data_IF_485547860502
#
_entry.id   IF_485547860502
#
_cell.length_a   1.000
_cell.length_b   1.000
_cell.length_c   1.000
_cell.angle_alpha   90.00
_cell.angle_beta   90.00
_cell.angle_gamma   90.00
#
_symmetry.space_group_name_H-M   'P 1'
#
loop_
_entity.id
_entity.type
_entity.pdbx_description
1 polymer ?
#
# COMPACT_ATOMS: atom_id res chain seq x y z
N UNK A 1 -12.08 -16.63 29.61
CA UNK A 1 -10.21 -16.69 29.34
C UNK A 1 -10.19 -17.28 28.44
N UNK A 2 -10.17 -17.25 27.20
CA UNK A 2 -9.69 -17.87 26.11
C UNK A 2 -9.21 -17.08 24.99
N UNK A 3 -7.79 -17.61 25.12
CA UNK A 3 -6.79 -17.06 24.20
C UNK A 3 -6.32 -18.25 23.38
N UNK A 4 -6.36 -17.87 21.96
CA UNK A 4 -5.85 -18.51 20.62
C UNK A 4 -5.03 -17.78 20.14
N UNK A 5 -3.71 -18.40 20.65
CA UNK A 5 -2.17 -17.89 19.98
C UNK A 5 -2.30 -19.51 18.38
N UNK A 6 -1.94 -18.49 17.67
CA UNK A 6 -1.77 -19.63 16.44
C UNK A 6 -0.47 -18.67 16.55
N UNK A 7 0.82 -19.70 15.93
CA UNK A 7 2.36 -19.71 16.28
C UNK A 7 2.11 -20.58 14.30
N UNK A 8 2.64 -19.63 13.59
CA UNK A 8 2.92 -19.72 12.05
C UNK A 8 3.99 -20.00 11.75
N UNK A 9 4.97 -21.23 12.02
CA UNK A 9 6.18 -21.66 11.74
C UNK A 9 6.39 -21.62 10.26
N UNK A 10 6.67 -20.95 9.03
CA UNK A 10 6.72 -21.71 7.74
C UNK A 10 8.22 -21.95 7.67
N UNK A 11 8.28 -23.65 7.48
CA UNK A 11 9.08 -24.47 6.86
C UNK A 11 9.30 -24.33 5.50
N UNK A 12 10.63 -24.26 5.35
CA UNK A 12 11.24 -24.37 3.92
C UNK A 12 11.07 -25.93 3.26
N UNK A 13 10.26 -26.19 2.17
CA UNK A 13 10.44 -27.26 1.66
C UNK A 13 11.15 -27.20 0.39
N UNK A 14 12.21 -27.29 0.00
CA UNK A 14 12.64 -27.22 -1.47
C UNK A 14 13.12 -28.88 -2.01
N UNK A 15 12.18 -29.03 -2.91
CA UNK A 15 12.48 -30.39 -3.50
C UNK A 15 12.59 -30.42 -5.03
N UNK A 16 14.15 -30.65 -5.93
CA UNK A 16 14.29 -31.02 -7.12
C UNK A 16 14.53 -32.28 -7.02
N UNK A 17 13.47 -32.98 -8.16
CA UNK A 17 13.44 -34.54 -8.24
C UNK A 17 12.84 -34.70 -9.88
N UNK A 18 13.47 -34.75 -10.74
CA UNK A 18 13.55 -34.92 -12.09
C UNK A 18 12.72 -36.29 -12.13
N UNK A 19 11.62 -36.26 -13.03
CA UNK A 19 10.99 -37.28 -13.86
C UNK A 19 10.45 -36.98 -14.89
N UNK A 20 10.93 -37.19 -15.90
CA UNK A 20 10.31 -37.76 -17.17
C UNK A 20 9.00 -38.40 -17.74
N UNK A 21 7.79 -38.01 -18.04
CA UNK A 21 6.36 -38.62 -17.96
C UNK A 21 6.00 -37.56 -18.48
N UNK A 22 5.24 -37.99 -19.75
CA UNK A 22 4.44 -37.11 -20.56
C UNK A 22 2.50 -37.18 -20.02
N UNK A 23 2.53 -36.20 -19.07
CA UNK A 23 1.07 -35.81 -18.56
C UNK A 23 0.13 -34.97 -19.68
N UNK A 24 -1.30 -36.11 -19.44
CA UNK A 24 -2.09 -35.18 -20.27
C UNK A 24 -2.42 -34.09 -19.91
N UNK A 25 -2.89 -32.85 -20.63
CA UNK A 25 -2.78 -31.63 -20.58
C UNK A 25 -4.35 -32.04 -20.21
N UNK A 26 -4.46 -31.61 -18.45
CA UNK A 26 -5.50 -30.97 -17.99
C UNK A 26 -5.99 -29.75 -17.82
N UNK A 27 -7.15 -29.72 -19.18
CA UNK A 27 -7.42 -28.29 -19.27
C UNK A 27 -7.60 -27.58 -17.93
N UNK A 28 -6.57 -26.41 -17.74
CA UNK A 28 -6.57 -25.45 -16.80
C UNK A 28 -8.17 -24.69 -16.95
N UNK A 29 -9.06 -24.97 -15.91
CA UNK A 29 -10.31 -24.12 -16.13
C UNK A 29 -9.67 -22.83 -16.13
N UNK A 30 -9.84 -22.24 -17.03
CA UNK A 30 -10.28 -20.51 -17.00
C UNK A 30 -11.60 -20.36 -16.32
N UNK A 31 -10.96 -19.42 -15.13
CA UNK A 31 -12.18 -18.57 -14.27
C UNK A 31 -12.39 -17.72 -15.43
N UNK A 32 -14.03 -18.16 -15.80
CA UNK A 32 -14.84 -17.54 -16.73
C UNK A 32 -15.40 -16.92 -15.41
N UNK A 33 -15.12 -15.61 -14.98
CA UNK A 33 -15.60 -14.20 -13.82
C UNK A 33 -14.95 -13.00 -14.99
N UNK A 34 -15.96 -12.48 -14.77
CA UNK A 34 -15.40 -11.11 -15.52
C UNK A 34 -14.00 -11.16 -14.79
N UNK A 35 -13.59 -10.17 -15.37
CA UNK A 35 -11.87 -9.64 -15.02
C UNK A 35 -12.70 -8.49 -13.41
N UNK A 36 -11.42 -9.15 -12.58
CA UNK A 36 -11.54 -8.56 -11.18
C UNK A 36 -11.53 -6.75 -11.25
N UNK A 37 -13.23 -6.10 -11.46
CA UNK A 37 -12.82 -4.32 -12.06
C UNK A 37 -12.00 -3.88 -11.20
N UNK A 38 -10.77 -3.89 -12.24
CA UNK A 38 -10.17 -2.94 -11.76
C UNK A 38 -9.48 -1.67 -11.32
N UNK A 39 -9.19 -2.07 -10.05
CA UNK A 39 -9.66 -0.63 -8.95
C UNK A 39 -8.41 0.30 -9.40
N UNK A 40 -8.62 1.44 -10.03
CA UNK A 40 -8.02 1.89 -10.52
C UNK A 40 -6.90 2.94 -9.50
N UNK A 41 -5.82 2.21 -9.62
CA UNK A 41 -4.88 2.41 -8.83
C UNK A 41 -4.84 3.91 -8.71
N UNK A 42 -4.22 4.75 -7.67
CA UNK A 42 -4.56 6.12 -7.38
C UNK A 42 -2.90 6.88 -6.82
N UNK A 43 -3.00 7.97 -6.92
CA UNK A 43 -1.26 8.64 -6.49
C UNK A 43 -0.44 8.15 -7.02
N UNK A 44 0.98 8.07 -6.24
CA UNK A 44 1.70 7.78 -6.88
C UNK A 44 1.73 6.26 -8.10
N UNK A 45 0.88 5.49 -8.07
CA UNK A 45 0.65 4.25 -8.77
C UNK A 45 -0.14 4.54 -9.36
N UNK A 46 -0.87 5.48 -9.96
CA UNK A 46 -1.85 6.28 -11.00
C UNK A 46 -1.52 5.92 -12.80
N UNK A 47 -2.33 4.99 -13.19
CA UNK A 47 -2.28 4.47 -14.51
C UNK A 47 -1.16 3.51 -14.74
N UNK A 48 -0.78 2.78 -13.77
CA UNK A 48 0.33 1.73 -13.24
C UNK A 48 -0.79 0.30 -13.53
N UNK A 49 -0.67 -0.12 -14.16
CA UNK A 49 -0.92 -1.45 -14.36
C UNK A 49 -0.34 -2.57 -13.26
N UNK A 50 -1.16 -3.22 -12.67
CA UNK A 50 -0.76 -3.83 -11.06
C UNK A 50 -0.71 -5.73 -11.29
N UNK A 51 -0.02 -6.23 -11.49
CA UNK A 51 -0.69 -7.72 -11.40
C UNK A 51 -0.85 -8.48 -9.71
N UNK A 52 -2.23 -9.07 -10.35
CA UNK A 52 -2.78 -9.76 -8.74
C UNK A 52 -1.40 -9.87 -7.49
N UNK A 53 -0.28 -10.73 -7.94
CA UNK A 53 0.62 -10.53 -7.28
C UNK A 53 1.31 -9.15 -6.24
N UNK A 54 1.81 -8.32 -7.89
CA UNK A 54 1.85 -7.05 -7.33
C UNK A 54 1.10 -6.17 -6.32
N UNK A 55 -0.71 -6.51 -6.59
CA UNK A 55 -1.69 -6.16 -5.68
C UNK A 55 -1.40 -6.77 -4.09
N UNK A 56 -1.40 -8.07 -4.20
CA UNK A 56 -1.07 -8.73 -2.97
C UNK A 56 0.03 -8.18 -2.16
N UNK A 57 1.02 -8.02 -2.72
CA UNK A 57 2.30 -7.26 -1.67
C UNK A 57 2.34 -6.25 -1.46
N UNK A 58 1.56 -5.56 -2.59
CA UNK A 58 1.16 -3.99 -1.72
C UNK A 58 0.20 -3.79 -0.83
N UNK A 59 -0.68 -4.49 -0.76
CA UNK A 59 -1.87 -4.59 0.48
C UNK A 59 -1.19 -5.22 2.07
N UNK A 60 -0.02 -6.34 1.55
CA UNK A 60 1.01 -6.39 2.54
C UNK A 60 1.59 -4.99 3.11
N UNK A 61 2.53 -4.18 2.20
CA UNK A 61 3.71 -3.56 2.80
C UNK A 61 2.74 -2.25 3.49
N UNK A 62 1.24 -2.16 2.70
CA UNK A 62 0.24 -0.87 3.26
C UNK A 62 0.16 -1.09 4.72
N UNK A 63 -0.69 -2.40 4.77
CA UNK A 63 -0.53 -3.64 6.53
C UNK A 63 0.65 -2.73 7.40
N UNK A 64 1.38 -3.56 7.15
CA UNK A 64 2.82 -3.24 8.04
C UNK A 64 3.07 -1.86 8.48
N UNK A 65 3.26 -1.10 6.96
CA UNK A 65 3.04 0.50 7.15
C UNK A 65 2.69 0.93 8.51
N UNK A 66 0.99 0.46 8.21
CA UNK A 66 0.03 0.94 9.02
C UNK A 66 0.16 0.90 10.26
N UNK A 67 0.55 -0.80 10.68
CA UNK A 67 0.78 -1.32 12.17
C UNK A 67 2.32 -0.73 12.59
N UNK A 68 3.63 -0.20 11.68
CA UNK A 68 4.64 0.60 11.88
C UNK A 68 3.90 2.35 12.45
N UNK A 69 3.27 2.57 11.79
CA UNK A 69 2.94 4.07 12.06
C UNK A 69 1.87 3.95 12.91
N UNK A 70 0.67 3.17 13.28
CA UNK A 70 0.19 3.29 14.85
C UNK A 70 0.98 2.70 15.84
N UNK A 71 2.29 1.50 15.94
CA UNK A 71 3.14 1.79 17.16
C UNK A 71 3.83 3.20 17.28
N UNK A 72 4.13 4.37 16.64
CA UNK A 72 4.56 5.51 16.84
C UNK A 72 4.02 6.77 17.80
N UNK A 73 2.30 6.10 17.21
CA UNK A 73 1.04 6.97 17.81
C UNK A 73 0.82 6.77 19.54
N UNK A 74 0.51 7.78 19.87
CA UNK A 74 -0.17 7.49 21.43
C UNK A 74 -1.52 6.94 21.60
N UNK A 75 -1.82 6.36 22.45
CA UNK A 75 -3.39 5.75 22.81
C UNK A 75 -4.73 7.01 21.92
N UNK A 76 -4.41 8.16 22.51
CA UNK A 76 -5.35 8.94 22.03
C UNK A 76 -5.25 9.46 20.99
N UNK A 77 -4.07 9.49 20.14
CA UNK A 77 -3.95 9.77 19.15
C UNK A 77 -4.16 8.64 18.04
N UNK A 78 -4.16 7.46 18.47
CA UNK A 78 -4.81 6.15 17.50
C UNK A 78 -6.07 6.30 17.43
N UNK A 79 -6.96 6.49 18.61
CA UNK A 79 -8.18 6.26 18.61
C UNK A 79 -8.79 7.32 18.00
N UNK A 80 -7.87 9.08 17.33
CA UNK A 80 -8.07 9.69 16.68
C UNK A 80 -8.43 9.16 15.20
N UNK A 81 -7.26 8.51 14.64
CA UNK A 81 -6.82 7.60 13.72
C UNK A 81 -7.96 6.67 13.17
N UNK A 82 -8.37 5.75 13.84
CA UNK A 82 -9.17 4.59 13.83
C UNK A 82 -10.81 5.91 13.52
N UNK A 83 -11.23 6.45 14.68
CA UNK A 83 -12.79 7.42 14.04
C UNK A 83 -12.63 7.66 12.58
N UNK A 84 -11.35 8.18 12.51
CA UNK A 84 -11.16 8.81 11.12
C UNK A 84 -11.09 7.84 9.95
N UNK A 85 -10.86 6.37 9.91
CA UNK A 85 -10.86 5.56 8.72
C UNK A 85 -11.86 4.70 8.78
N UNK A 86 -12.58 4.48 10.07
CA UNK A 86 -14.15 4.57 9.67
C UNK A 86 -14.73 4.81 8.89
N UNK A 87 -14.53 6.17 8.85
CA UNK A 87 -15.31 7.18 7.97
C UNK A 87 -14.85 6.79 6.46
N UNK A 88 -13.53 6.00 6.45
CA UNK A 88 -13.18 6.21 4.96
C UNK A 88 -13.10 4.51 4.24
N UNK A 89 -13.52 3.61 5.37
CA UNK A 89 -13.65 2.29 4.30
C UNK A 89 -14.88 2.31 3.90
N UNK A 90 -15.95 3.25 4.27
CA UNK A 90 -17.33 3.06 3.03
C UNK A 90 -16.69 3.69 1.96
N UNK A 91 -15.77 3.56 1.17
CA UNK A 91 -15.38 3.97 0.18
C UNK A 91 -14.08 3.07 -0.36
N UNK A 92 -14.36 1.93 -0.63
CA UNK A 92 -13.50 0.77 -1.30
C UNK A 92 -12.15 0.60 -0.63
N UNK A 93 -11.32 -0.44 -1.12
CA UNK A 93 -10.10 -0.22 -0.71
C UNK A 93 -9.26 0.15 -1.95
N UNK A 94 -8.78 1.76 -1.33
CA UNK A 94 -7.96 2.73 -2.34
C UNK A 94 -7.02 2.20 -2.08
N UNK A 95 -6.55 1.08 -3.04
CA UNK A 95 -4.93 0.51 -3.23
C UNK A 95 -4.51 1.95 -4.08
N UNK A 96 -3.29 2.04 -3.60
CA UNK A 96 -2.34 3.16 -4.39
C UNK A 96 -2.04 4.21 -3.08
N UNK A 97 -2.87 4.12 -2.03
CA UNK A 97 -2.54 5.56 -1.12
C UNK A 97 -1.73 5.05 -0.15
N UNK A 98 -0.32 5.11 -0.05
CA UNK A 98 0.14 5.27 1.41
C UNK A 98 -0.08 6.02 1.88
N UNK A 99 -0.90 6.21 2.89
CA UNK A 99 -1.62 6.60 3.89
C UNK A 99 -2.18 8.21 3.40
N UNK A 100 -3.36 8.25 3.71
CA UNK A 100 -3.88 9.54 3.72
C UNK A 100 -3.29 10.45 4.47
N UNK A 101 -2.25 11.18 3.80
CA UNK A 101 -1.36 12.22 4.45
C UNK A 101 -2.85 13.50 5.56
N UNK A 102 -3.42 13.24 4.83
CA UNK A 102 -4.45 14.21 5.19
C UNK A 102 -5.19 13.59 7.05
N UNK A 103 -4.78 12.49 7.00
CA UNK A 103 -5.34 11.51 8.74
C UNK A 103 -4.71 12.12 9.80
N UNK A 104 -3.13 12.47 9.42
CA UNK A 104 -2.06 12.90 10.40
C UNK A 104 -1.83 14.60 10.86
N UNK A 105 -2.32 15.51 9.98
CA UNK A 105 -2.41 16.62 9.91
C UNK A 105 -2.93 17.12 11.18
N UNK A 106 -3.60 16.46 11.88
CA UNK A 106 -4.45 17.42 12.73
C UNK A 106 -3.97 16.33 14.14
N UNK A 107 -2.90 15.32 14.48
CA UNK A 107 -2.81 14.53 15.34
C UNK A 107 -1.78 15.18 16.50
N UNK A 108 -0.87 16.81 16.12
CA UNK A 108 -0.37 17.06 17.21
C UNK A 108 1.19 16.33 17.55
N UNK A 109 1.60 15.74 16.31
CA UNK A 109 2.68 14.69 16.22
C UNK A 109 3.83 15.41 16.59
N UNK A 110 4.15 15.16 17.67
CA UNK A 110 6.17 15.38 17.97
C UNK A 110 6.96 15.37 17.29
N UNK A 111 8.11 15.99 17.32
CA UNK A 111 9.21 15.76 16.39
C UNK A 111 9.46 14.62 15.81
N UNK A 112 9.96 13.83 17.77
CA UNK A 112 10.87 12.61 17.28
C UNK A 112 9.34 11.71 16.51
N UNK A 113 8.19 11.81 16.68
CA UNK A 113 7.15 11.42 15.94
C UNK A 113 7.14 11.30 14.72
N UNK A 114 7.27 12.53 14.09
CA UNK A 114 7.21 12.99 12.75
C UNK A 114 8.30 12.27 11.78
N UNK A 115 9.47 12.00 12.55
CA UNK A 115 10.88 11.90 11.99
C UNK A 115 10.96 10.17 12.19
N UNK A 116 10.09 9.59 12.79
CA UNK A 116 9.91 8.12 12.65
C UNK A 116 8.90 7.64 11.70
N UNK A 117 7.49 8.74 11.32
CA UNK A 117 6.71 8.23 10.53
C UNK A 117 7.42 8.79 8.95
N UNK A 118 8.05 9.63 8.96
CA UNK A 118 8.69 9.85 7.59
C UNK A 118 9.58 8.65 7.28
N UNK A 119 10.85 8.25 8.38
CA UNK A 119 11.36 6.74 8.11
C UNK A 119 10.88 5.60 7.21
N UNK A 120 9.71 5.82 7.93
CA UNK A 120 8.60 3.98 7.99
C UNK A 120 8.08 4.34 6.22
N UNK A 121 7.79 5.95 5.88
CA UNK A 121 7.23 6.23 4.69
C UNK A 121 8.15 6.06 3.53
N UNK A 122 9.51 6.35 3.70
CA UNK A 122 10.47 6.28 3.32
C UNK A 122 11.06 4.77 2.64
N UNK A 123 10.85 4.05 3.57
CA UNK A 123 11.19 2.82 3.60
C UNK A 123 9.95 1.68 3.08
N UNK A 124 9.04 2.54 3.21
CA UNK A 124 7.47 1.69 2.56
C UNK A 124 7.24 2.33 0.70
N UNK A 125 7.67 2.86 0.42
CA UNK A 125 8.07 3.58 -0.49
C UNK A 125 9.14 2.84 -1.48
N UNK A 126 10.22 2.65 -0.86
CA UNK A 126 11.61 2.34 -1.48
C UNK A 126 10.98 0.22 -1.95
N UNK A 127 9.81 -0.42 -0.87
CA UNK A 127 9.62 -1.88 -0.82
C UNK A 127 8.84 -1.86 -2.17
N UNK A 128 7.83 -0.29 -2.33
CA UNK A 128 6.56 -0.49 -3.16
C UNK A 128 7.43 -0.74 -5.21
N UNK A 129 8.75 0.46 -5.05
CA UNK A 129 9.73 0.79 -6.31
C UNK A 129 10.42 -0.60 -6.49
N UNK A 130 10.60 -1.32 -5.26
CA UNK A 130 11.01 -3.15 -5.86
C UNK A 130 10.52 -4.04 -6.24
N UNK A 131 8.81 -3.56 -5.93
CA UNK A 131 7.65 -4.60 -6.68
C UNK A 131 7.61 -4.29 -7.99
N UNK A 132 7.94 -3.33 -8.63
CA UNK A 132 7.50 -2.47 -10.28
C UNK A 132 8.65 -2.87 -10.85
N UNK A 133 8.37 -3.35 -12.14
CA UNK A 133 9.15 -3.34 -13.20
C UNK A 133 9.97 -1.83 -13.34
N UNK A 134 11.02 -2.07 -14.38
CA UNK A 134 11.36 -0.89 -14.53
C UNK A 134 10.37 0.48 -15.19
N UNK A 135 9.59 -0.30 -16.14
CA UNK A 135 8.97 0.73 -16.76
C UNK A 135 7.71 1.24 -16.19
N UNK A 136 7.22 0.16 -15.23
CA UNK A 136 5.94 0.89 -14.19
C UNK A 136 6.71 1.86 -13.11
N UNK A 137 7.84 1.45 -12.84
CA UNK A 137 8.81 2.74 -11.84
C UNK A 137 9.16 3.65 -12.60
N UNK A 138 9.43 4.33 -13.61
CA UNK A 138 9.42 5.09 -14.17
C UNK A 138 8.41 5.71 -14.35
N UNK A 139 7.06 5.57 -14.73
CA UNK A 139 5.65 6.11 -14.60
C UNK A 139 5.49 6.83 -12.97
N UNK A 140 5.51 5.63 -12.05
CA UNK A 140 5.61 5.82 -10.81
C UNK A 140 6.23 7.27 -10.19
N UNK A 141 7.68 7.35 -10.70
CA UNK A 141 8.93 8.38 -10.76
C UNK A 141 8.19 9.90 -11.31
N UNK A 142 7.27 9.57 -12.62
CA UNK A 142 6.93 10.82 -13.05
C UNK A 142 5.58 11.22 -12.57
N UNK A 143 4.55 10.08 -12.04
CA UNK A 143 3.90 10.65 -11.28
C UNK A 143 4.00 11.41 -9.87
N UNK A 144 5.28 10.85 -9.18
CA UNK A 144 5.57 11.34 -8.19
C UNK A 144 5.82 13.11 -8.19
N UNK A 145 6.95 13.46 -9.11
CA UNK A 145 7.25 14.69 -9.84
C UNK A 145 6.09 15.75 -10.13
N UNK A 146 4.91 15.13 -11.01
CA UNK A 146 4.01 15.72 -11.29
C UNK A 146 3.24 16.36 -10.19
N UNK A 147 2.82 15.33 -8.96
CA UNK A 147 2.37 15.01 -7.51
C UNK A 147 3.01 16.55 -6.67
N UNK A 148 4.60 16.39 -6.95
CA UNK A 148 5.06 17.64 -5.85
C UNK A 148 5.03 18.94 -7.41
N UNK A 149 4.90 18.90 -8.33
CA UNK A 149 4.89 20.42 -8.98
C UNK A 149 3.66 21.14 -8.57
N UNK A 150 2.62 20.11 -8.66
CA UNK A 150 1.49 20.70 -8.17
C UNK A 150 1.12 20.61 -6.84
N UNK A 151 1.84 20.19 -5.86
CA UNK A 151 1.99 21.18 -4.69
C UNK A 151 2.75 22.05 -4.46
N UNK A 152 3.66 22.73 -4.85
CA UNK A 152 4.65 23.42 -4.96
C UNK A 152 3.65 24.96 -5.49
N UNK A 153 2.84 24.45 -6.96
CA UNK A 153 2.56 25.39 -7.26
C UNK A 153 1.04 26.31 -6.80
N UNK A 154 0.40 25.02 -5.82
CA UNK A 154 -0.67 25.18 -5.21
C UNK A 154 -0.56 25.97 -4.18
N UNK A 155 0.59 25.99 -3.67
CA UNK A 155 1.45 26.47 -2.46
C UNK A 155 1.91 28.59 -2.27
N UNK A 156 2.10 28.46 -3.91
CA UNK A 156 2.73 29.66 -4.58
C UNK A 156 1.26 30.36 -5.02
N UNK A 157 0.23 30.05 -5.42
CA UNK A 157 -1.09 30.54 -5.25
C UNK A 157 -1.68 31.57 -4.51
N UNK A 158 -2.45 32.59 -4.44
CA UNK A 158 -3.19 33.24 -3.23
C UNK A 158 -4.43 32.51 -3.33
N UNK A 159 -4.58 32.54 -2.36
CA UNK A 159 -5.87 31.71 -1.76
C UNK A 159 -7.06 33.00 -2.72
N UNK A 160 -7.98 32.29 -3.82
CA UNK A 160 -9.06 32.44 -4.48
C UNK A 160 -9.94 33.25 -3.65
N UNK A 161 -10.63 34.53 -4.46
CA UNK A 161 -11.17 35.16 -3.33
C UNK A 161 -12.61 34.44 -3.13
N UNK A 162 -13.28 34.62 -2.44
CA UNK A 162 -14.74 33.74 -2.33
C UNK A 162 -15.66 34.51 -2.64
#
# INVERSE_FOLDING_TARGET
>A
MNMNRYSNAIAFALIIGLSAGSLPALAQATPAGPPPEMVKARGPLRGIDLSPEQQARLRQIHQETRTQISGVLTPEQRQQTESRSQRWDSSAPREGMLWPRMGMRNLNLSEAQRDQIKTIMERSRSQVQNLLTPEQRQQYEANIQSMRQRWENRKSQPPMPQ
#
